data_IF_347723731009
#
_entry.id   IF_347723731009
#
_cell.length_a   1.000
_cell.length_b   1.000
_cell.length_c   1.000
_cell.angle_alpha   90.00
_cell.angle_beta   90.00
_cell.angle_gamma   90.00
#
_symmetry.space_group_name_H-M   'P 1'
#
loop_
_entity.id
_entity.type
_entity.pdbx_description
1 polymer ?
#
# COMPACT_ATOMS: atom_id res chain seq x y z
N UNK A 1 -21.02 35.65 4.11
CA UNK A 1 -20.88 34.25 3.17
C UNK A 1 -19.20 33.39 2.70
N UNK A 2 -18.58 32.95 3.31
CA UNK A 2 -17.73 32.20 3.47
C UNK A 2 -17.61 30.93 2.14
N UNK A 3 -17.13 31.72 1.04
CA UNK A 3 -16.60 30.83 -0.29
C UNK A 3 -16.32 29.36 0.11
N UNK A 4 -17.58 28.28 0.52
CA UNK A 4 -16.81 27.03 0.21
C UNK A 4 -15.12 26.49 -0.18
N UNK A 5 -14.48 26.69 -0.60
CA UNK A 5 -13.30 26.14 -1.12
C UNK A 5 -13.79 25.09 -1.56
N UNK A 6 -13.43 24.49 -3.14
CA UNK A 6 -14.14 23.57 -4.01
C UNK A 6 -13.13 22.86 -3.47
N UNK A 7 -13.67 21.47 -2.73
CA UNK A 7 -13.10 20.24 -2.83
C UNK A 7 -12.56 19.20 -3.68
N UNK A 8 -11.52 19.14 -4.08
CA UNK A 8 -10.62 18.37 -4.99
C UNK A 8 -11.55 17.06 -4.75
N UNK A 9 -11.72 16.38 -6.18
CA UNK A 9 -12.52 15.31 -6.00
C UNK A 9 -12.18 14.47 -7.10
N UNK A 10 -11.16 13.92 -7.67
CA UNK A 10 -10.48 13.18 -8.81
C UNK A 10 -11.17 11.98 -9.18
N UNK A 11 -11.91 11.24 -8.20
CA UNK A 11 -12.87 9.78 -8.41
C UNK A 11 -14.07 10.51 -8.81
N UNK A 12 -14.51 11.70 -9.20
CA UNK A 12 -15.57 12.48 -9.20
C UNK A 12 -16.08 13.29 -10.77
N UNK A 13 -14.40 13.07 -11.07
CA UNK A 13 -13.89 13.94 -12.61
C UNK A 13 -14.44 13.73 -13.91
N UNK A 14 -15.42 14.84 -14.43
CA UNK A 14 -16.14 14.49 -15.37
C UNK A 14 -15.62 14.38 -16.70
N UNK A 15 -14.30 15.36 -16.81
CA UNK A 15 -13.31 15.29 -17.99
C UNK A 15 -11.69 14.53 -17.42
N UNK A 16 -11.51 13.61 -17.53
CA UNK A 16 -10.00 13.05 -16.83
C UNK A 16 -9.14 13.47 -18.24
N UNK A 17 -8.43 14.95 -17.91
CA UNK A 17 -7.68 15.59 -18.60
C UNK A 17 -5.93 15.24 -18.45
N UNK A 18 -5.77 14.79 -17.25
CA UNK A 18 -4.21 14.90 -16.64
C UNK A 18 -3.34 13.64 -17.72
N UNK A 19 -4.15 13.26 -17.91
CA UNK A 19 -2.85 12.32 -18.94
C UNK A 19 -3.01 12.89 -20.86
N UNK A 20 -3.40 14.55 -21.24
CA UNK A 20 -3.41 14.85 -22.22
C UNK A 20 -2.49 16.26 -22.26
N UNK A 21 -2.43 16.37 -24.03
CA UNK A 21 -1.89 18.12 -23.77
C UNK A 21 -2.84 18.67 -23.15
N UNK A 22 -4.23 18.56 -23.09
CA UNK A 22 -5.09 19.62 -22.87
C UNK A 22 -5.32 19.61 -21.18
N UNK A 23 -4.16 19.19 -20.05
CA UNK A 23 -4.38 19.06 -18.98
C UNK A 23 -4.96 20.28 -17.88
N UNK A 24 -4.29 21.39 -18.77
CA UNK A 24 -4.85 23.03 -18.37
C UNK A 24 -6.36 23.09 -18.43
N UNK A 25 -7.42 22.10 -19.11
CA UNK A 25 -8.70 22.32 -19.36
C UNK A 25 -9.53 21.97 -18.24
N UNK A 26 -8.55 21.25 -16.79
CA UNK A 26 -9.33 20.80 -16.51
C UNK A 26 -10.98 21.04 -15.73
N UNK A 27 -11.43 20.57 -15.40
CA UNK A 27 -12.72 21.38 -14.64
C UNK A 27 -12.54 21.89 -13.44
N UNK A 28 -13.54 22.52 -12.34
CA UNK A 28 -13.15 23.80 -11.62
C UNK A 28 -12.27 22.72 -10.39
N UNK A 29 -13.50 21.47 -10.02
CA UNK A 29 -12.86 20.57 -8.94
C UNK A 29 -11.81 20.37 -9.03
N UNK A 30 -10.98 20.85 -10.31
CA UNK A 30 -9.13 19.75 -10.89
C UNK A 30 -8.03 20.47 -9.34
N UNK A 31 -7.10 19.22 -9.09
CA UNK A 31 -6.28 19.84 -8.13
C UNK A 31 -5.65 20.86 -8.79
N UNK A 32 -5.65 21.03 -10.81
CA UNK A 32 -4.57 22.11 -10.82
C UNK A 32 -5.22 23.56 -10.65
N UNK A 33 -6.72 23.77 -10.26
CA UNK A 33 -7.53 24.97 -10.37
C UNK A 33 -7.60 25.24 -9.00
N UNK A 34 -7.86 24.51 -8.03
CA UNK A 34 -8.23 24.43 -6.57
C UNK A 34 -6.88 24.52 -5.84
N UNK A 35 -5.53 23.47 -6.19
CA UNK A 35 -4.59 24.00 -5.03
C UNK A 35 -3.42 24.09 -5.66
N UNK A 36 -3.18 24.97 -6.89
CA UNK A 36 -1.88 25.12 -8.00
C UNK A 36 -0.54 24.46 -7.45
N UNK A 37 -0.44 25.56 -5.90
CA UNK A 37 0.88 26.08 -5.80
C UNK A 37 1.40 24.85 -4.45
N UNK A 38 -0.11 23.73 -4.33
CA UNK A 38 0.83 22.63 -3.85
C UNK A 38 1.31 21.59 -4.43
N UNK A 39 0.64 21.51 -5.89
CA UNK A 39 0.91 20.64 -7.02
C UNK A 39 2.90 21.42 -7.66
N UNK A 40 2.90 22.62 -7.58
CA UNK A 40 3.81 23.43 -8.12
C UNK A 40 5.12 22.73 -7.13
N UNK A 41 4.87 23.31 -5.66
CA UNK A 41 6.03 22.93 -4.79
C UNK A 41 5.81 21.05 -4.62
N UNK A 42 5.18 20.34 -4.41
CA UNK A 42 4.85 18.97 -5.05
C UNK A 42 6.54 18.70 -6.13
N UNK A 43 6.17 19.79 -7.51
CA UNK A 43 6.62 18.85 -8.42
C UNK A 43 8.05 19.02 -8.21
N UNK A 44 8.46 20.48 -7.69
CA UNK A 44 9.99 21.01 -7.68
C UNK A 44 10.80 19.83 -6.23
N UNK A 45 10.12 19.60 -5.68
CA UNK A 45 10.24 18.46 -4.65
C UNK A 45 10.87 16.86 -5.11
N UNK A 46 9.87 16.53 -6.47
CA UNK A 46 9.85 14.93 -6.94
C UNK A 46 10.91 15.54 -7.87
N UNK A 47 10.97 17.00 -8.32
CA UNK A 47 12.24 17.17 -9.50
C UNK A 47 13.36 17.24 -8.66
N UNK A 48 13.65 17.74 -7.29
CA UNK A 48 14.67 17.86 -6.89
C UNK A 48 15.68 16.72 -6.68
N UNK A 49 16.96 17.10 -6.36
CA UNK A 49 18.22 16.12 -6.73
C UNK A 49 17.79 14.96 -5.43
N UNK A 50 17.01 15.08 -4.23
CA UNK A 50 16.58 13.65 -3.17
C UNK A 50 15.73 12.70 -3.92
N UNK A 51 15.08 13.09 -4.30
CA UNK A 51 13.70 12.15 -4.93
C UNK A 51 13.86 11.91 -6.31
N UNK A 52 14.60 12.69 -7.29
CA UNK A 52 14.40 12.55 -8.69
C UNK A 52 15.01 10.96 -9.55
N UNK A 53 15.79 10.65 -8.50
CA UNK A 53 16.68 9.63 -8.72
C UNK A 53 15.60 8.04 -8.80
N UNK A 54 14.64 8.17 -7.82
CA UNK A 54 13.42 7.43 -7.17
C UNK A 54 12.26 7.59 -8.19
N UNK A 55 12.52 8.79 -8.47
CA UNK A 55 10.70 8.76 -9.32
C UNK A 55 11.37 8.41 -10.64
N UNK A 56 12.48 8.66 -11.28
CA UNK A 56 12.76 8.39 -12.76
C UNK A 56 12.84 6.74 -12.89
N UNK A 57 13.37 6.31 -11.62
CA UNK A 57 13.36 4.57 -11.65
C UNK A 57 12.15 4.04 -11.23
N UNK A 58 10.94 4.49 -10.82
CA UNK A 58 9.78 4.36 -10.87
C UNK A 58 9.05 4.68 -12.07
N UNK A 59 9.36 4.97 -12.22
CA UNK A 59 8.92 5.41 -14.01
C UNK A 59 9.24 4.59 -15.27
N UNK A 60 10.55 4.43 -15.08
CA UNK A 60 10.99 3.43 -15.76
C UNK A 60 10.46 2.19 -15.63
N UNK A 61 10.56 1.72 -14.38
CA UNK A 61 9.43 0.12 -13.79
C UNK A 61 8.24 0.47 -14.80
N UNK A 62 7.46 1.62 -14.42
CA UNK A 62 6.10 1.61 -15.00
C UNK A 62 6.27 1.08 -16.57
N UNK A 63 7.24 1.60 -16.96
CA UNK A 63 7.05 1.28 -18.45
C UNK A 63 7.57 0.07 -18.83
N UNK A 64 8.34 -0.28 -18.17
CA UNK A 64 9.40 -2.01 -18.52
C UNK A 64 7.86 -3.15 -18.41
N UNK A 65 6.81 -2.81 -17.44
CA UNK A 65 6.06 -3.59 -16.84
C UNK A 65 4.98 -3.89 -17.88
N UNK A 66 5.17 -3.59 -19.75
CA UNK A 66 4.75 -3.75 -20.21
C UNK A 66 5.19 -3.49 -22.03
N UNK A 67 4.62 -4.55 -22.90
CA UNK A 67 4.57 -4.70 -24.36
C UNK A 67 4.50 -4.68 -25.25
N UNK A 68 4.41 -4.38 -26.26
CA UNK A 68 3.69 -4.61 -27.57
C UNK A 68 3.65 -5.93 -27.93
N UNK A 69 2.26 -7.00 -27.63
CA UNK A 69 2.66 -8.46 -28.00
C UNK A 69 1.95 -8.33 -29.81
N UNK A 70 2.49 -9.42 -30.69
CA UNK A 70 2.06 -9.54 -31.73
C UNK A 70 0.69 -9.33 -32.42
N UNK A 71 0.35 -10.19 -31.41
CA UNK A 71 -1.58 -10.78 -31.61
C UNK A 71 -2.31 -10.36 -30.62
N UNK A 72 -1.96 -8.76 -29.94
CA UNK A 72 -2.77 -8.20 -28.56
C UNK A 72 -4.09 -7.25 -29.66
N UNK A 73 -5.05 -6.83 -28.76
CA UNK A 73 -5.64 -5.81 -29.20
C UNK A 73 -4.54 -4.59 -29.31
N UNK A 74 -4.80 -3.48 -29.55
CA UNK A 74 -4.14 -1.98 -29.78
C UNK A 74 -3.80 -1.61 -28.53
N UNK A 75 -2.61 -1.27 -28.19
CA UNK A 75 -1.49 -0.91 -27.24
C UNK A 75 -0.72 -1.73 -26.15
N UNK A 76 -0.35 -1.67 -25.66
CA UNK A 76 0.57 -2.62 -24.91
C UNK A 76 -0.02 -2.93 -23.75
N UNK A 77 0.71 -4.15 -23.40
CA UNK A 77 -0.41 -5.42 -22.45
C UNK A 77 0.87 -5.23 -22.01
N UNK A 78 0.30 -5.39 -20.06
CA UNK A 78 0.87 -5.85 -18.95
C UNK A 78 1.70 -7.06 -19.07
N UNK A 79 2.95 -7.51 -18.55
CA UNK A 79 3.74 -8.54 -19.02
C UNK A 79 4.44 -8.85 -17.90
N UNK A 80 4.49 -8.23 -16.63
CA UNK A 80 4.88 -8.47 -15.16
C UNK A 80 4.21 -8.46 -14.70
N UNK A 81 3.95 -9.58 -13.00
CA UNK A 81 3.92 -9.55 -12.07
C UNK A 81 4.09 -8.50 -11.14
N UNK A 82 3.53 -8.31 -10.47
CA UNK A 82 3.78 -6.52 -9.03
C UNK A 82 5.07 -7.63 -8.07
N UNK A 83 5.67 -8.91 -8.35
CA UNK A 83 6.52 -9.42 -7.66
C UNK A 83 7.86 -9.19 -8.26
N UNK A 84 7.44 -9.46 -9.99
CA UNK A 84 8.75 -9.12 -10.85
C UNK A 84 9.29 -7.44 -11.24
N UNK A 85 8.23 -6.54 -10.86
CA UNK A 85 8.21 -5.45 -10.71
C UNK A 85 8.89 -5.08 -9.66
N UNK A 86 9.13 -5.36 -8.29
CA UNK A 86 9.29 -5.00 -7.39
C UNK A 86 10.66 -5.61 -7.13
N UNK A 87 11.17 -6.63 -7.50
CA UNK A 87 12.16 -7.10 -7.61
C UNK A 87 13.25 -6.47 -9.09
N UNK A 88 12.31 -6.01 -9.97
CA UNK A 88 13.47 -5.33 -10.72
C UNK A 88 13.75 -3.90 -10.53
N UNK A 89 12.57 -3.09 -9.99
CA UNK A 89 12.71 -1.87 -9.23
C UNK A 89 13.96 -1.61 -8.23
N UNK A 90 13.44 -2.65 -7.43
CA UNK A 90 15.04 -2.76 -6.31
C UNK A 90 16.34 -3.25 -7.14
N UNK A 91 16.66 -3.74 -7.78
CA UNK A 91 17.21 -4.09 -8.73
C UNK A 91 18.55 -2.77 -9.38
N UNK A 92 17.10 -2.12 -10.17
CA UNK A 92 17.53 -0.81 -10.74
C UNK A 92 17.99 0.42 -9.81
N UNK A 93 17.23 0.48 -8.33
CA UNK A 93 17.68 1.31 -7.52
C UNK A 93 19.12 0.67 -7.19
N UNK A 94 19.23 -0.62 -6.91
CA UNK A 94 20.83 -0.77 -6.49
C UNK A 94 20.69 -1.85 -5.41
N UNK A 95 19.14 -1.51 -4.72
CA UNK A 95 19.22 -2.08 -3.58
C UNK A 95 19.68 -3.87 -3.06
N UNK A 96 20.02 -3.72 -1.87
CA UNK A 96 20.57 -5.01 -1.79
C UNK A 96 20.11 -5.89 -0.64
N UNK A 97 19.46 -5.68 0.61
CA UNK A 97 18.78 -5.41 1.47
C UNK A 97 17.40 -5.16 1.41
N UNK A 98 16.93 -6.48 1.45
CA UNK A 98 14.88 -5.95 1.50
C UNK A 98 14.50 -6.27 2.60
N UNK A 99 13.39 -6.25 3.57
CA UNK A 99 12.78 -6.20 4.32
C UNK A 99 11.66 -6.83 4.24
N UNK A 100 10.72 -7.74 4.46
CA UNK A 100 9.68 -8.19 4.48
C UNK A 100 8.56 -8.46 5.96
N UNK A 101 7.64 -7.12 6.07
CA UNK A 101 7.29 -7.32 7.12
C UNK A 101 5.32 -7.74 6.58
N UNK A 102 4.81 -9.37 7.61
CA UNK A 102 3.69 -9.98 6.86
C UNK A 102 3.53 -10.58 8.25
N UNK A 103 2.09 -10.44 7.50
CA UNK A 103 1.28 -11.15 8.77
C UNK A 103 1.11 -12.47 9.17
N UNK A 104 1.35 -13.02 10.22
CA UNK A 104 1.78 -14.57 10.62
C UNK A 104 0.16 -15.35 9.86
N UNK A 105 -0.79 -14.94 9.87
CA UNK A 105 -1.57 -15.75 8.46
C UNK A 105 -1.20 -15.56 7.17
N UNK A 106 -0.32 -15.55 7.00
CA UNK A 106 0.39 -15.57 5.11
C UNK A 106 2.02 -15.82 5.62
N UNK A 107 2.13 -16.88 6.64
CA UNK A 107 3.43 -17.16 6.75
C UNK A 107 3.64 -18.43 5.89
N UNK A 108 2.86 -18.94 5.28
CA UNK A 108 3.15 -19.83 3.93
C UNK A 108 3.86 -18.92 2.49
N UNK A 109 3.10 -18.28 2.31
CA UNK A 109 3.38 -16.95 1.62
C UNK A 109 4.51 -16.55 1.58
N UNK A 110 4.84 -16.16 2.75
CA UNK A 110 6.19 -15.56 3.68
C UNK A 110 7.32 -16.20 2.95
N UNK A 111 7.01 -17.93 3.02
CA UNK A 111 8.16 -18.41 3.33
C UNK A 111 8.83 -19.19 1.74
N UNK A 112 7.33 -19.04 1.11
CA UNK A 112 7.99 -19.04 -0.47
C UNK A 112 8.47 -17.72 -1.19
N UNK A 113 8.32 -16.57 -0.44
CA UNK A 113 8.19 -15.18 -0.96
C UNK A 113 10.12 -14.50 -0.97
N UNK A 114 10.61 -15.02 0.15
CA UNK A 114 11.82 -15.04 0.82
C UNK A 114 12.51 -16.17 0.04
N UNK A 115 12.85 -17.03 -0.25
CA UNK A 115 13.58 -17.70 -1.23
C UNK A 115 13.80 -17.31 -2.53
N UNK A 116 12.58 -17.07 -3.10
CA UNK A 116 12.39 -16.06 -4.79
C UNK A 116 13.36 -14.87 -4.38
N UNK A 117 13.10 -13.97 -3.28
CA UNK A 117 13.90 -12.46 -3.25
C UNK A 117 15.86 -13.16 -3.65
N UNK A 118 15.67 -13.92 -2.49
CA UNK A 118 17.60 -14.40 -2.21
C UNK A 118 17.82 -14.97 -3.49
N UNK A 119 17.10 -15.93 -4.12
CA UNK A 119 17.54 -16.24 -5.42
C UNK A 119 17.26 -14.90 -6.55
N UNK A 120 17.22 -14.00 -6.45
CA UNK A 120 17.27 -13.03 -7.23
C UNK A 120 18.85 -11.92 -6.80
N UNK A 121 19.39 -12.36 -5.62
CA UNK A 121 20.42 -12.25 -5.25
C UNK A 121 20.62 -10.85 -4.07
N UNK A 122 19.01 -11.23 -3.32
CA UNK A 122 19.05 -9.72 -2.13
C UNK A 122 18.93 -11.04 -1.39
N UNK A 123 19.84 -9.83 -0.11
CA UNK A 123 19.36 -10.46 1.14
C UNK A 123 18.40 -10.10 2.08
N UNK A 124 17.85 -10.74 2.46
CA UNK A 124 16.15 -10.55 2.94
C UNK A 124 16.28 -10.64 4.42
N UNK A 125 15.73 -9.72 5.41
CA UNK A 125 15.39 -9.96 6.36
C UNK A 125 13.93 -9.94 6.55
N UNK A 126 13.10 -10.74 7.33
CA UNK A 126 11.71 -11.18 7.53
C UNK A 126 10.80 -10.82 8.56
N UNK A 127 10.31 -10.21 9.00
CA UNK A 127 9.62 -10.27 10.55
C UNK A 127 7.88 -10.03 10.39
N UNK A 128 7.48 -11.76 11.13
CA UNK A 128 6.12 -11.80 11.22
C UNK A 128 5.60 -10.41 12.50
N UNK A 129 4.40 -10.05 12.06
CA UNK A 129 3.56 -9.72 12.84
C UNK A 129 3.14 -9.73 14.33
N UNK A 130 3.44 -11.07 14.87
CA UNK A 130 3.77 -11.45 16.34
C UNK A 130 4.47 -11.55 16.70
N UNK A 131 6.06 -11.12 16.38
CA UNK A 131 6.96 -10.59 16.85
C UNK A 131 6.50 -9.88 18.02
N UNK A 132 7.88 -10.50 19.05
CA UNK A 132 7.78 -10.10 20.43
C UNK A 132 6.38 -10.33 21.38
N UNK A 133 5.42 -11.60 20.53
CA UNK A 133 4.39 -12.00 21.44
C UNK A 133 4.19 -11.49 22.99
N UNK A 134 3.59 -10.67 22.52
CA UNK A 134 3.18 -9.29 23.32
C UNK A 134 1.62 -9.74 23.75
N UNK A 135 1.33 -9.85 24.88
CA UNK A 135 -0.29 -9.95 24.69
C UNK A 135 -1.30 -8.82 25.05
N UNK A 136 -2.84 -8.99 24.05
CA UNK A 136 -3.36 -8.23 23.97
C UNK A 136 -3.78 -7.08 24.84
N UNK A 137 -3.64 -8.15 26.08
CA UNK A 137 -4.82 -6.99 27.33
C UNK A 137 -3.24 -6.36 27.67
N UNK A 138 -2.23 -5.98 27.17
CA UNK A 138 -1.78 -5.02 27.33
C UNK A 138 -1.50 -3.38 26.57
N UNK A 139 -2.52 -3.90 25.88
CA UNK A 139 -3.03 -2.82 24.66
C UNK A 139 -4.18 -2.23 25.69
N UNK A 140 -4.51 -3.31 26.53
CA UNK A 140 -5.81 -2.95 27.28
C UNK A 140 -6.99 -2.92 26.35
N UNK A 141 -6.90 -4.59 26.03
CA UNK A 141 -8.24 -5.39 25.21
C UNK A 141 -9.01 -5.77 26.64
N UNK A 142 -10.23 -5.87 26.58
CA UNK A 142 -10.60 -7.21 27.30
C UNK A 142 -10.78 -8.65 26.40
N UNK A 143 -11.17 -9.56 27.05
CA UNK A 143 -10.99 -10.86 26.91
C UNK A 143 -11.82 -10.78 25.55
N UNK A 144 -12.62 -10.65 25.28
CA UNK A 144 -14.46 -10.57 24.66
C UNK A 144 -14.25 -9.64 23.13
N UNK A 145 -12.84 -9.06 23.49
CA UNK A 145 -12.14 -8.02 22.40
C UNK A 145 -11.11 -8.90 21.26
N UNK A 146 -10.42 -10.19 21.35
CA UNK A 146 -9.54 -10.84 20.99
C UNK A 146 -10.48 -11.41 19.80
N UNK A 147 -9.45 -11.95 18.89
CA UNK A 147 -10.33 -13.04 17.66
C UNK A 147 -10.76 -14.39 18.20
N UNK A 148 -10.13 -14.70 19.29
CA UNK A 148 -9.95 -15.77 20.25
C UNK A 148 -10.51 -15.63 21.65
N UNK A 149 -11.52 -15.36 22.12
CA UNK A 149 -11.63 -15.37 23.50
C UNK A 149 -11.42 -16.48 24.16
N UNK A 150 -10.75 -16.06 25.89
CA UNK A 150 -10.32 -17.48 26.02
C UNK A 150 -9.07 -17.74 26.12
N UNK A 151 -8.40 -17.43 25.14
CA UNK A 151 -6.72 -18.04 24.60
C UNK A 151 -5.85 -16.84 24.68
N UNK A 152 -4.64 -17.74 25.13
CA UNK A 152 -3.63 -15.83 24.91
C UNK A 152 -3.48 -15.75 23.22
N UNK A 153 -3.44 -14.43 23.20
CA UNK A 153 -3.48 -14.05 21.95
C UNK A 153 -2.53 -12.84 22.23
N UNK A 154 -1.63 -12.83 20.82
CA UNK A 154 0.03 -12.18 21.00
C UNK A 154 -0.93 -10.78 20.02
N UNK A 155 -0.48 -9.40 20.45
CA UNK A 155 -1.18 -8.26 19.32
C UNK A 155 -0.33 -8.45 18.18
N UNK A 156 -0.43 -7.66 17.52
CA UNK A 156 0.33 -7.18 16.15
C UNK A 156 0.97 -6.63 16.78
N UNK A 157 2.45 -6.85 15.72
CA UNK A 157 3.17 -5.36 16.45
C UNK A 157 3.80 -4.73 15.15
N UNK A 158 3.06 -4.01 14.09
CA UNK A 158 4.02 -3.42 13.15
C UNK A 158 4.89 -2.46 13.56
N UNK A 159 5.04 -1.43 14.48
CA UNK A 159 5.86 -0.77 15.06
C UNK A 159 7.33 -1.84 15.11
N UNK A 160 7.34 -2.37 16.04
CA UNK A 160 8.03 -3.73 16.20
C UNK A 160 8.86 -4.16 14.43
N UNK A 161 8.20 -4.81 13.85
CA UNK A 161 8.48 -4.93 12.79
C UNK A 161 9.22 -3.95 11.75
N UNK A 162 8.56 -2.75 11.81
CA UNK A 162 9.11 -1.56 11.07
C UNK A 162 10.62 -1.39 12.03
N UNK A 163 10.75 -1.14 13.11
CA UNK A 163 12.45 -0.99 14.23
C UNK A 163 13.11 -1.81 14.26
N UNK A 164 12.83 -3.64 13.76
CA UNK A 164 13.65 -4.54 13.52
C UNK A 164 13.83 -4.25 12.20
N UNK A 165 13.17 -3.75 10.96
CA UNK A 165 13.87 -3.87 9.61
C UNK A 165 14.51 -2.41 9.70
N UNK A 166 14.41 -1.32 10.46
CA UNK A 166 15.11 -0.45 10.50
C UNK A 166 16.65 -0.80 10.98
N UNK A 167 16.86 -1.63 12.59
CA UNK A 167 17.65 -1.82 12.78
C UNK A 167 18.83 -2.59 11.70
N UNK A 168 18.27 -3.74 11.04
CA UNK A 168 18.91 -4.10 9.96
C UNK A 168 19.24 -3.69 8.41
N UNK A 169 18.71 -2.10 8.74
CA UNK A 169 19.02 -0.93 7.51
C UNK A 169 18.52 -1.75 6.07
N UNK A 170 17.44 -2.15 6.35
CA UNK A 170 16.87 -2.88 4.70
C UNK A 170 16.94 -1.26 3.68
N UNK A 171 17.02 -1.56 2.82
CA UNK A 171 17.04 -0.50 1.55
C UNK A 171 15.34 -0.56 0.97
N UNK A 172 14.54 -1.70 0.56
CA UNK A 172 13.37 -1.59 0.87
C UNK A 172 12.27 -1.99 1.45
N UNK A 173 11.08 -2.08 1.82
CA UNK A 173 10.50 -2.54 2.78
C UNK A 173 9.45 -3.25 2.30
N UNK A 174 8.78 -4.38 1.74
CA UNK A 174 7.73 -5.41 1.05
C UNK A 174 6.66 -5.51 2.44
N UNK A 175 5.24 -5.19 2.07
CA UNK A 175 4.59 -5.61 3.15
C UNK A 175 3.36 -6.22 2.65
N UNK A 176 3.17 -7.27 3.34
CA UNK A 176 2.43 -8.97 2.59
C UNK A 176 1.65 -8.69 3.89
N UNK A 177 0.12 -8.56 3.44
CA UNK A 177 -1.13 -8.84 3.76
C UNK A 177 -1.47 -8.34 5.46
N UNK A 178 0.07 -7.23 5.77
CA UNK A 178 -0.45 -6.01 7.59
C UNK A 178 -2.24 -5.94 7.28
N UNK A 179 -3.02 -5.97 8.61
CA UNK A 179 -4.10 -5.56 8.99
C UNK A 179 -4.39 -3.55 8.54
N UNK A 180 -5.82 -3.89 8.30
CA UNK A 180 -5.88 -2.18 8.44
C UNK A 180 -5.42 -1.35 9.72
N UNK A 181 -4.80 -0.28 10.07
CA UNK A 181 -4.16 0.01 10.41
C UNK A 181 -2.96 -0.05 11.23
N UNK A 182 -2.85 -1.21 11.34
CA UNK A 182 -0.98 -1.97 11.69
C UNK A 182 -0.57 -1.55 10.06
N UNK A 183 -0.87 -1.36 8.65
CA UNK A 183 0.03 -1.40 7.94
C UNK A 183 0.21 0.15 7.51
N UNK A 184 -0.95 1.06 8.41
CA UNK A 184 -0.29 2.67 8.66
C UNK A 184 0.77 2.90 10.01
N UNK A 185 0.60 2.18 10.90
CA UNK A 185 1.71 1.99 11.80
C UNK A 185 3.23 1.72 11.14
N UNK A 186 3.14 0.27 10.79
CA UNK A 186 4.26 -0.13 9.94
C UNK A 186 4.47 0.81 8.69
N UNK A 187 4.19 1.83 7.86
CA UNK A 187 4.32 2.69 7.05
C UNK A 187 4.92 4.51 7.51
N UNK A 188 4.33 4.54 8.95
CA UNK A 188 4.83 5.48 9.61
C UNK A 188 5.90 5.48 10.29
N UNK A 189 6.61 4.15 10.47
CA UNK A 189 7.83 3.99 11.64
C UNK A 189 8.98 3.55 10.67
N UNK A 190 8.85 3.19 9.44
CA UNK A 190 9.56 2.40 8.65
C UNK A 190 10.64 3.52 7.75
N UNK A 191 11.86 3.46 8.43
CA UNK A 191 12.80 4.18 7.62
C UNK A 191 12.92 4.29 5.71
N UNK A 192 12.91 3.29 5.71
CA UNK A 192 13.50 2.86 4.46
C UNK A 192 11.80 2.98 3.56
N UNK A 193 11.88 2.96 2.11
CA UNK A 193 10.49 2.92 1.46
C UNK A 193 10.32 1.76 1.04
N UNK A 194 9.01 1.56 1.54
CA UNK A 194 7.61 0.71 1.39
C UNK A 194 7.13 0.55 0.41
N UNK A 195 6.75 -1.06 -0.05
CA UNK A 195 5.99 -1.15 -0.82
C UNK A 195 5.03 -2.30 -0.41
N UNK A 196 3.74 -2.26 -1.24
CA UNK A 196 2.91 -2.97 -0.90
C UNK A 196 2.69 -4.37 -1.73
N UNK A 197 3.31 -5.51 -1.47
CA UNK A 197 2.96 -6.76 -2.41
C UNK A 197 1.72 -7.22 -2.39
N UNK A 198 0.44 -7.33 -0.88
CA UNK A 198 -0.74 -8.01 -1.06
C UNK A 198 -0.96 -6.68 0.08
N UNK A 199 -2.12 -6.54 0.01
CA UNK A 199 -3.06 -5.70 1.12
C UNK A 199 -3.96 -7.03 1.89
N UNK A 200 -4.29 -7.04 3.33
CA UNK A 200 -5.11 -7.96 3.71
C UNK A 200 -6.54 -7.70 3.56
N UNK A 201 -6.94 -8.94 2.94
CA UNK A 201 -8.65 -8.59 2.91
C UNK A 201 -8.88 -10.85 2.94
N UNK A 202 -9.24 -10.88 3.91
CA UNK A 202 -9.97 -12.31 4.57
C UNK A 202 -10.73 -12.50 3.63
N UNK A 203 -11.89 -11.70 3.55
CA UNK A 203 -12.84 -12.46 2.77
C UNK A 203 -13.10 -12.55 0.73
N UNK A 204 -11.95 -11.59 0.41
CA UNK A 204 -11.50 -12.20 -1.22
C UNK A 204 -10.29 -12.79 -1.27
N UNK A 205 -9.54 -13.35 -0.60
CA UNK A 205 -8.07 -14.49 -0.81
C UNK A 205 -7.08 -12.84 -0.85
N UNK A 206 -6.95 -11.71 -0.38
CA UNK A 206 -6.02 -10.63 -0.34
C UNK A 206 -6.13 -9.95 -1.97
N UNK A 207 -7.72 -9.74 -2.04
CA UNK A 207 -7.63 -9.18 -3.70
C UNK A 207 -8.78 -7.91 -3.38
N UNK A 208 -8.56 -7.24 -2.53
CA UNK A 208 -9.47 -6.37 -1.79
C UNK A 208 -10.45 -5.56 -3.01
N UNK A 209 -10.10 -5.36 -3.89
CA UNK A 209 -10.78 -4.69 -5.03
C UNK A 209 -11.71 -5.29 -5.21
N UNK A 210 -12.17 -6.84 -4.96
CA UNK A 210 -12.75 -7.42 -5.22
C UNK A 210 -14.57 -6.97 -4.73
N UNK A 211 -14.14 -6.65 -3.27
CA UNK A 211 -15.44 -5.81 -2.34
C UNK A 211 -15.94 -4.74 -3.54
N UNK A 212 -15.23 -4.13 -4.56
CA UNK A 212 -15.40 -2.75 -5.43
C UNK A 212 -16.36 -3.36 -6.71
N UNK A 213 -16.02 -4.30 -7.01
CA UNK A 213 -16.07 -4.78 -8.48
C UNK A 213 -17.64 -6.16 -7.86
N UNK A 214 -17.52 -6.31 -6.64
CA UNK A 214 -19.10 -7.12 -6.79
C UNK A 214 -20.47 -5.99 -5.94
N UNK A 215 -19.64 -4.81 -5.07
CA UNK A 215 -20.80 -3.95 -4.66
C UNK A 215 -22.07 -3.95 -4.85
N UNK A 216 -22.19 -3.94 -6.50
CA UNK A 216 -23.52 -4.10 -6.83
C UNK A 216 -24.10 -5.65 -7.27
N UNK A 217 -23.43 -6.28 -6.59
CA UNK A 217 -24.03 -7.82 -7.22
C UNK A 217 -24.07 -8.78 -5.67
N UNK A 218 -22.97 -9.29 -5.40
CA UNK A 218 -22.97 -10.45 -3.59
C UNK A 218 -22.40 -9.89 -3.20
N UNK A 219 -21.69 -8.26 -2.80
CA UNK A 219 -21.35 -7.67 -1.98
C UNK A 219 -22.07 -6.12 -1.33
N UNK A 220 -23.31 -6.23 -1.82
CA UNK A 220 -24.01 -5.06 -1.65
C UNK A 220 -24.06 -4.19 0.27
N UNK A 221 -23.31 -5.09 0.54
CA UNK A 221 -22.99 -4.76 1.98
C UNK A 221 -22.52 -3.34 2.39
N UNK A 222 -21.66 -3.09 1.32
CA UNK A 222 -20.77 -2.27 1.07
C UNK A 222 -20.78 -0.97 0.83
N UNK A 223 -22.15 -1.29 0.22
CA UNK A 223 -23.38 0.09 -0.19
C UNK A 223 -24.62 0.82 1.09
N UNK A 224 -24.62 -0.15 2.00
CA UNK A 224 -25.11 0.21 3.02
C UNK A 224 -25.23 1.49 3.45
N UNK A 225 -26.03 2.49 3.81
CA UNK A 225 -26.03 3.26 4.99
C UNK A 225 -25.99 3.54 6.23
N UNK A 226 -24.80 2.90 6.74
CA UNK A 226 -24.23 2.33 8.09
C UNK A 226 -24.41 4.60 8.81
N UNK A 227 -25.11 4.70 9.68
CA UNK A 227 -24.60 6.03 10.05
C UNK A 227 -23.54 5.76 10.71
N UNK A 228 -22.47 6.63 11.05
CA UNK A 228 -20.77 6.56 11.46
C UNK A 228 -20.93 5.96 12.80
N UNK A 229 -20.59 5.25 13.33
CA UNK A 229 -20.68 5.08 14.59
C UNK A 229 -20.07 6.48 15.74
N UNK A 230 -20.39 6.73 16.41
CA UNK A 230 -19.91 7.77 17.19
C UNK A 230 -19.02 7.52 17.94
N UNK A 231 -17.80 8.05 17.83
CA UNK A 231 -16.54 7.92 18.20
C UNK A 231 -16.39 7.66 19.53
N UNK A 232 -17.14 7.95 20.35
CA UNK A 232 -17.51 7.74 21.47
C UNK A 232 -18.13 6.17 21.99
N UNK A 233 -18.55 5.66 21.27
CA UNK A 233 -19.03 4.04 21.65
C UNK A 233 -17.98 3.09 21.18
N UNK A 234 -17.12 3.66 21.58
CA UNK A 234 -15.99 1.51 21.79
C UNK A 234 -17.14 0.67 22.46
N UNK A 235 -18.05 0.26 21.97
CA UNK A 235 -18.85 -1.04 22.72
C UNK A 235 -19.08 -1.99 21.55
N UNK A 236 -18.69 -2.41 21.05
CA UNK A 236 -19.33 -3.89 20.84
C UNK A 236 -17.93 -5.26 20.46
#
# INVERSE_FOLDING_TARGET
>A
MEKMEATVNCAKCPRPVCNSPAWREGPDNCPLRVVPEVIAAATEKCLGPELRGFAVEASRQEGSGYMRLPHAPKGPSPVKSRLEEIMEFAGRMGYRRLGVAFCSGVQFEASLLVPILENRGFEVVSVACKCGSVPKEELGLEDGEKVMPGRFEAMCHPIAQAEILNHYATDLNLMVCLCVGHDSLFLKHSQAPCTVLAAKDRVFGHAPLMALYQARSYHRRVLAKESRPDATTGQR
#
